data_IF_699915907567
#
_entry.id   IF_699915907567
#
_cell.length_a   1.000
_cell.length_b   1.000
_cell.length_c   1.000
_cell.angle_alpha   90.00
_cell.angle_beta   90.00
_cell.angle_gamma   90.00
#
_symmetry.space_group_name_H-M   'P 1'
#
loop_
_entity.id
_entity.type
_entity.pdbx_description
1 polymer ?
#
# COMPACT_ATOMS: atom_id res chain seq x y z
N UNK A 1 -45.48 54.49 -31.38
CA UNK A 1 -45.50 53.56 -31.83
C UNK A 1 -44.37 52.95 -30.83
N UNK A 2 -44.73 52.18 -30.14
CA UNK A 2 -44.29 51.22 -29.15
C UNK A 2 -43.14 50.10 -30.09
N UNK A 3 -41.88 50.05 -29.55
CA UNK A 3 -41.27 48.78 -29.51
C UNK A 3 -40.15 48.58 -28.51
N UNK A 4 -41.13 47.84 -27.23
CA UNK A 4 -39.59 47.29 -26.71
C UNK A 4 -39.38 45.65 -26.99
N UNK A 5 -38.14 45.42 -27.02
CA UNK A 5 -37.36 44.73 -27.01
C UNK A 5 -36.44 44.68 -26.10
N UNK A 6 -36.77 43.75 -24.85
CA UNK A 6 -36.23 43.73 -23.64
C UNK A 6 -36.16 42.17 -23.93
N UNK A 7 -34.63 41.92 -23.82
CA UNK A 7 -34.14 40.64 -23.64
C UNK A 7 -33.20 40.52 -22.56
N UNK A 8 -33.20 39.68 -21.43
CA UNK A 8 -32.74 39.53 -20.35
C UNK A 8 -31.34 38.98 -20.31
N UNK A 9 -30.74 39.22 -20.19
CA UNK A 9 -29.38 38.82 -20.01
C UNK A 9 -28.94 37.76 -19.13
N UNK A 10 -28.65 36.63 -19.74
CA UNK A 10 -28.41 35.36 -19.10
C UNK A 10 -26.72 35.81 -18.62
N UNK A 11 -26.77 35.66 -17.64
CA UNK A 11 -25.12 35.82 -16.57
C UNK A 11 -25.23 34.33 -16.08
N UNK A 12 -24.53 33.89 -17.05
CA UNK A 12 -23.56 32.78 -17.22
C UNK A 12 -23.04 32.86 -15.79
N UNK A 13 -23.05 32.51 -14.92
CA UNK A 13 -22.22 32.16 -13.66
C UNK A 13 -21.10 31.72 -14.20
N UNK A 14 -19.50 32.07 -13.88
CA UNK A 14 -18.39 31.58 -14.78
C UNK A 14 -17.85 30.50 -13.15
N UNK A 15 -18.23 29.58 -12.37
CA UNK A 15 -17.98 28.69 -11.48
C UNK A 15 -16.81 28.31 -11.76
N UNK A 16 -15.70 29.15 -11.52
CA UNK A 16 -14.12 28.89 -11.29
C UNK A 16 -13.92 27.65 -10.82
N UNK A 17 -13.85 26.42 -11.34
CA UNK A 17 -13.46 25.49 -10.58
C UNK A 17 -12.00 25.46 -9.81
N UNK A 18 -12.24 25.86 -8.54
CA UNK A 18 -10.71 26.09 -7.81
C UNK A 18 -10.52 24.25 -7.83
N UNK A 19 -9.41 24.28 -8.57
CA UNK A 19 -8.68 23.26 -8.86
C UNK A 19 -7.81 23.74 -7.10
N UNK A 20 -8.04 22.28 -6.30
CA UNK A 20 -7.33 22.23 -5.15
C UNK A 20 -5.67 21.77 -5.09
N UNK A 21 -5.62 21.99 -4.29
CA UNK A 21 -3.68 22.18 -4.54
C UNK A 21 -3.23 20.63 -4.40
N UNK A 22 -4.17 19.49 -3.74
CA UNK A 22 -4.03 18.79 -3.77
C UNK A 22 -3.87 17.87 -4.91
N UNK A 23 -5.05 18.15 -5.97
CA UNK A 23 -5.10 17.55 -7.34
C UNK A 23 -4.09 17.70 -7.97
N UNK A 24 -3.01 18.91 -8.10
CA UNK A 24 -2.06 18.95 -8.54
C UNK A 24 -0.74 18.01 -7.97
N UNK A 25 -0.82 18.17 -6.45
CA UNK A 25 0.23 16.86 -6.62
C UNK A 25 -0.09 16.18 -6.66
N UNK A 26 -1.17 15.40 -7.15
CA UNK A 26 -1.69 13.97 -7.59
C UNK A 26 -1.95 13.88 -9.27
N UNK A 27 -1.69 14.74 -9.90
CA UNK A 27 -1.44 15.35 -11.17
C UNK A 27 0.22 14.83 -11.32
N UNK A 28 1.06 15.49 -10.38
CA UNK A 28 1.99 15.61 -10.71
C UNK A 28 2.99 14.75 -10.46
N UNK A 29 2.43 13.94 -9.33
CA UNK A 29 3.07 12.61 -9.06
C UNK A 29 2.77 11.48 -9.87
N UNK A 30 1.76 11.61 -10.88
CA UNK A 30 1.17 10.70 -11.69
C UNK A 30 1.89 11.00 -12.61
N UNK A 31 1.93 11.96 -13.11
CA UNK A 31 2.90 12.28 -14.62
C UNK A 31 3.97 11.97 -14.43
N UNK A 32 4.87 12.54 -13.00
CA UNK A 32 5.93 11.92 -13.09
C UNK A 32 6.53 10.65 -13.46
N UNK A 33 5.30 9.74 -12.63
CA UNK A 33 5.60 8.21 -12.36
C UNK A 33 5.30 7.46 -13.68
N UNK A 34 4.75 8.22 -14.36
CA UNK A 34 4.34 7.65 -15.79
C UNK A 34 5.59 8.05 -16.71
N UNK A 35 6.35 8.83 -16.73
CA UNK A 35 7.49 9.23 -17.55
C UNK A 35 8.64 8.55 -16.90
N UNK A 36 8.52 8.20 -15.77
CA UNK A 36 9.35 6.56 -15.24
C UNK A 36 8.88 5.40 -15.58
N UNK A 37 7.83 5.04 -16.12
CA UNK A 37 7.18 4.03 -16.53
C UNK A 37 7.50 3.11 -18.15
N UNK A 38 8.02 4.59 -18.72
CA UNK A 38 8.20 3.92 -19.92
C UNK A 38 10.28 3.76 -19.49
N UNK A 39 10.51 3.80 -19.00
CA UNK A 39 12.33 3.30 -18.99
C UNK A 39 12.46 1.92 -18.00
N UNK A 40 11.53 1.80 -17.24
CA UNK A 40 11.69 0.70 -16.22
C UNK A 40 10.30 0.11 -15.96
N UNK A 41 9.90 -1.05 -16.73
CA UNK A 41 9.11 -2.07 -16.71
C UNK A 41 9.13 -2.91 -14.95
N UNK A 42 7.98 -2.29 -14.15
CA UNK A 42 7.40 -2.53 -12.71
C UNK A 42 8.50 -2.60 -11.47
N UNK A 43 9.37 -1.94 -11.60
CA UNK A 43 10.62 -2.04 -10.56
C UNK A 43 10.32 -1.38 -9.50
N UNK A 44 10.46 -1.10 -8.49
CA UNK A 44 10.39 -0.30 -7.42
C UNK A 44 11.77 0.81 -7.89
N UNK A 45 11.08 2.42 -8.02
CA UNK A 45 12.59 3.50 -8.00
C UNK A 45 13.20 3.06 -6.69
N UNK A 46 14.55 3.53 -6.70
CA UNK A 46 15.83 3.80 -5.65
C UNK A 46 15.20 4.95 -4.56
N UNK A 47 14.19 4.88 -3.85
CA UNK A 47 13.71 5.44 -3.29
C UNK A 47 14.78 6.09 -1.89
N UNK A 48 15.77 5.47 -1.57
CA UNK A 48 16.76 5.65 -0.61
C UNK A 48 17.97 6.56 -1.27
N UNK A 49 17.58 6.54 -2.62
CA UNK A 49 19.01 7.78 -3.27
C UNK A 49 17.80 9.16 -3.15
N UNK A 50 16.90 9.31 -3.23
CA UNK A 50 15.76 10.48 -3.33
C UNK A 50 15.81 11.13 -1.80
N UNK A 51 15.99 12.33 -2.27
CA UNK A 51 16.59 13.45 -1.06
C UNK A 51 15.37 15.13 -1.35
N UNK A 52 14.21 14.48 -1.47
CA UNK A 52 13.49 15.81 -1.81
C UNK A 52 13.12 16.69 -0.63
N UNK A 53 13.46 18.28 -1.47
CA UNK A 53 13.20 19.43 -0.37
C UNK A 53 12.06 19.81 0.11
N UNK A 54 11.25 19.66 -1.06
CA UNK A 54 9.75 19.85 -0.76
C UNK A 54 8.95 18.85 0.08
N UNK A 55 8.54 19.31 1.43
CA UNK A 55 7.83 18.20 1.86
C UNK A 55 6.25 19.04 1.99
N UNK A 56 5.34 18.25 2.17
CA UNK A 56 3.72 18.43 2.06
C UNK A 56 3.14 17.64 2.69
N UNK A 57 1.61 17.79 2.58
CA UNK A 57 1.04 17.21 3.11
C UNK A 57 -0.20 17.07 2.21
N UNK A 58 -1.09 15.89 1.95
CA UNK A 58 -1.92 15.06 1.25
C UNK A 58 -3.06 14.49 2.23
N UNK A 59 -4.49 14.76 1.67
CA UNK A 59 -6.01 14.38 2.48
C UNK A 59 -6.06 13.00 1.53
N UNK A 60 -4.85 12.29 1.65
CA UNK A 60 -5.00 11.07 1.16
C UNK A 60 -4.50 9.66 1.98
N UNK A 61 -5.83 8.91 2.44
CA UNK A 61 -5.45 8.14 3.48
C UNK A 61 -5.67 6.40 2.66
N UNK A 62 -4.92 5.37 3.54
CA UNK A 62 -5.17 3.80 3.11
C UNK A 62 -6.09 3.55 4.31
N UNK A 63 -6.72 3.00 4.47
CA UNK A 63 -7.57 2.23 5.48
C UNK A 63 -7.32 1.56 5.73
N UNK A 64 -7.62 0.60 6.87
CA UNK A 64 -6.97 -0.59 7.46
C UNK A 64 -7.66 -1.99 6.69
N UNK A 65 -8.52 -2.27 5.84
CA UNK A 65 -8.79 -3.02 4.87
C UNK A 65 -8.36 -3.15 3.61
N UNK A 66 -6.97 -1.72 3.33
CA UNK A 66 -6.32 -1.40 2.23
C UNK A 66 -6.90 -0.78 1.05
N UNK A 67 -8.08 0.31 1.11
CA UNK A 67 -8.77 0.91 0.24
C UNK A 67 -7.82 2.07 0.51
N UNK A 68 -7.76 3.10 -0.47
CA UNK A 68 -7.33 4.24 -0.48
C UNK A 68 -8.52 4.96 -0.76
N UNK A 69 -8.48 6.16 -0.33
CA UNK A 69 -9.70 7.06 -0.14
C UNK A 69 -8.85 8.49 -0.38
N UNK A 70 -9.06 9.37 -1.45
CA UNK A 70 -8.75 11.04 -1.56
C UNK A 70 -9.47 11.86 -0.76
N UNK A 71 -9.91 13.02 -0.58
CA UNK A 71 -10.83 13.86 -0.56
C UNK A 71 -12.51 13.18 0.30
N UNK A 72 -12.04 12.23 0.83
CA UNK A 72 -13.16 11.31 1.06
C UNK A 72 -13.58 10.66 0.12
N UNK A 73 -13.40 10.61 -1.17
CA UNK A 73 -13.29 9.78 -2.20
C UNK A 73 -12.59 8.33 -2.42
N UNK A 74 -13.25 7.52 -2.24
CA UNK A 74 -12.38 5.40 -3.17
C UNK A 74 -11.74 6.06 -4.45
N UNK A 75 -10.50 5.87 -4.18
CA UNK A 75 -9.84 5.61 -5.37
C UNK A 75 -9.75 4.19 -6.28
N UNK A 76 -10.54 4.47 -6.96
CA UNK A 76 -10.49 2.88 -7.57
C UNK A 76 -9.80 2.64 -9.32
N UNK A 77 -9.31 3.45 -9.63
CA UNK A 77 -8.22 3.12 -10.67
C UNK A 77 -6.99 2.60 -10.51
N UNK A 78 -7.09 1.12 -10.58
CA UNK A 78 -5.81 0.45 -10.36
C UNK A 78 -4.24 0.74 -10.28
N UNK A 79 -4.72 1.27 -11.92
CA UNK A 79 -3.13 1.62 -12.46
C UNK A 79 -2.72 2.89 -11.40
N UNK A 80 -3.57 3.63 -10.63
CA UNK A 80 -3.10 4.72 -9.77
C UNK A 80 -2.19 4.27 -8.48
N UNK A 81 -3.61 3.13 -7.97
CA UNK A 81 -2.69 2.71 -6.69
C UNK A 81 -1.46 2.01 -7.40
N UNK A 82 -1.21 1.46 -7.85
CA UNK A 82 -0.58 0.19 -8.58
C UNK A 82 1.18 1.32 -8.78
N UNK A 83 0.62 2.92 -9.08
CA UNK A 83 1.64 3.87 -8.95
C UNK A 83 2.13 4.18 -8.04
N UNK A 84 0.52 4.59 -6.87
CA UNK A 84 1.06 5.45 -5.71
C UNK A 84 2.23 4.20 -4.80
N UNK A 85 1.49 3.16 -4.92
CA UNK A 85 2.59 1.89 -3.87
C UNK A 85 3.64 1.64 -4.19
N UNK A 86 4.35 1.97 -5.66
CA UNK A 86 5.45 2.04 -5.66
C UNK A 86 6.38 3.09 -5.26
N UNK A 87 5.71 4.26 -4.76
CA UNK A 87 6.50 5.36 -4.53
C UNK A 87 6.66 5.23 -2.84
N UNK A 88 5.82 4.17 -2.11
CA UNK A 88 5.33 4.54 -1.10
C UNK A 88 6.44 4.53 0.24
N UNK A 89 6.96 5.49 1.16
CA UNK A 89 8.11 5.54 1.81
C UNK A 89 7.98 5.80 3.28
N UNK A 90 8.50 5.22 4.11
CA UNK A 90 8.34 5.16 5.68
C UNK A 90 9.51 5.53 6.25
N UNK A 91 9.29 7.20 7.22
CA UNK A 91 10.01 7.42 7.98
C UNK A 91 9.57 7.80 9.06
N UNK A 92 10.51 7.98 10.41
CA UNK A 92 9.80 8.88 11.42
C UNK A 92 8.78 8.03 12.05
N UNK A 93 8.04 6.87 11.99
CA UNK A 93 7.09 6.33 11.90
C UNK A 93 5.55 7.27 11.20
N UNK A 94 5.82 8.29 9.92
CA UNK A 94 5.32 8.54 8.75
C UNK A 94 5.11 7.73 7.71
N UNK A 95 4.21 8.23 6.85
CA UNK A 95 4.26 7.24 5.48
C UNK A 95 3.98 8.27 4.75
N UNK A 96 4.24 8.31 3.66
CA UNK A 96 4.54 9.23 2.43
C UNK A 96 4.87 8.97 0.91
N UNK A 97 4.25 9.92 0.68
CA UNK A 97 4.75 9.23 -1.32
C UNK A 97 5.43 10.05 -1.86
N UNK A 98 6.38 9.22 -1.98
CA UNK A 98 8.16 10.19 -2.07
C UNK A 98 8.55 10.12 -3.77
N UNK A 99 9.11 11.36 -4.30
CA UNK A 99 9.63 11.34 -5.50
C UNK A 99 10.95 12.33 -5.45
N UNK A 100 11.50 12.23 -6.45
CA UNK A 100 13.08 13.03 -6.44
C UNK A 100 12.84 14.73 -5.79
N UNK A 101 11.70 14.88 -6.29
CA UNK A 101 11.02 16.41 -5.79
C UNK A 101 10.75 16.63 -4.65
N UNK A 102 9.53 16.05 -4.57
CA UNK A 102 8.71 15.66 -3.12
C UNK A 102 8.57 14.75 -2.35
N UNK A 103 8.29 14.99 -0.96
CA UNK A 103 7.44 13.93 0.07
C UNK A 103 6.38 14.42 0.53
N UNK A 104 5.65 13.64 0.18
CA UNK A 104 4.05 13.46 0.87
C UNK A 104 3.75 13.11 1.69
N UNK A 105 3.36 13.74 2.81
CA UNK A 105 2.80 12.42 3.58
C UNK A 105 1.53 12.34 3.70
N UNK A 106 0.97 11.20 4.03
CA UNK A 106 -0.20 10.40 3.79
C UNK A 106 -0.28 10.22 5.13
N UNK A 107 -1.80 9.18 5.33
CA UNK A 107 -2.65 9.36 6.52
C UNK A 107 -2.32 7.68 6.02
N UNK A 108 -2.07 6.43 7.15
CA UNK A 108 -2.14 5.04 6.79
C UNK A 108 -2.76 4.65 8.33
N UNK A 109 -4.01 3.45 8.40
CA UNK A 109 -4.93 3.34 9.40
C UNK A 109 -4.13 2.06 10.29
N UNK A 110 -3.55 1.00 9.24
CA UNK A 110 -2.31 0.32 9.99
C UNK A 110 -1.16 -0.20 9.08
N UNK A 111 -1.59 -0.80 7.90
CA UNK A 111 -0.66 -1.04 7.05
C UNK A 111 -0.67 -0.51 5.90
N UNK A 112 0.04 -0.20 4.85
CA UNK A 112 -0.08 0.18 3.25
C UNK A 112 -0.31 -0.32 2.36
N UNK A 113 0.73 -1.83 3.07
CA UNK A 113 0.54 -2.91 1.58
C UNK A 113 -0.44 -4.10 2.35
N UNK A 114 -0.79 -4.73 1.41
CA UNK A 114 -1.80 -6.27 1.79
C UNK A 114 -0.79 -7.35 0.89
N UNK A 115 -1.13 -8.57 1.53
CA UNK A 115 -0.79 -9.65 0.62
C UNK A 115 -2.15 -10.24 0.22
N UNK A 116 -2.22 -10.81 -0.69
CA UNK A 116 -3.67 -11.23 -1.43
C UNK A 116 -3.67 -12.63 -1.89
N UNK A 117 -1.97 -13.01 -2.25
CA UNK A 117 -1.50 -14.58 -2.59
C UNK A 117 -0.48 -15.21 -1.89
N UNK A 118 -0.80 -16.37 -1.59
CA UNK A 118 0.39 -17.11 -1.09
C UNK A 118 0.81 -18.36 -1.58
N UNK A 119 2.32 -18.64 -1.69
CA UNK A 119 2.81 -19.84 -2.53
C UNK A 119 3.45 -20.35 -1.96
N UNK A 120 3.92 -21.88 -2.38
CA UNK A 120 5.12 -22.27 -2.32
C UNK A 120 5.98 -22.34 -3.32
N UNK A 121 7.52 -22.11 -3.04
CA UNK A 121 8.13 -22.44 -4.24
C UNK A 121 9.38 -22.78 -4.06
N UNK A 122 10.20 -23.75 -4.65
CA UNK A 122 11.74 -24.49 -4.71
C UNK A 122 12.64 -23.37 -5.17
N UNK A 123 13.72 -23.10 -4.05
CA UNK A 123 14.76 -22.36 -4.25
C UNK A 123 16.29 -23.06 -4.08
N UNK A 124 17.08 -23.66 -4.78
CA UNK A 124 18.09 -24.63 -4.56
C UNK A 124 17.78 -25.75 -4.09
N UNK A 125 17.21 -26.51 -4.32
CA UNK A 125 16.21 -27.64 -3.51
C UNK A 125 15.59 -27.51 -1.86
N UNK A 126 15.55 -26.40 -1.37
CA UNK A 126 14.32 -25.98 -0.50
C UNK A 126 13.31 -25.38 -0.79
N UNK A 127 12.07 -25.74 0.03
CA UNK A 127 10.37 -25.10 0.06
C UNK A 127 11.24 -24.09 0.55
N UNK A 128 10.69 -22.47 0.07
CA UNK A 128 10.18 -21.47 0.83
C UNK A 128 8.47 -20.79 0.95
N UNK A 129 8.30 -20.21 1.45
CA UNK A 129 7.03 -19.83 1.25
C UNK A 129 6.94 -18.18 0.74
N UNK A 130 6.14 -17.72 -0.60
CA UNK A 130 6.02 -16.91 -1.54
C UNK A 130 4.91 -15.67 -0.84
N UNK A 131 5.49 -14.67 -0.96
CA UNK A 131 3.63 -13.87 -0.46
C UNK A 131 3.72 -12.83 -1.67
N UNK A 132 2.56 -12.68 -2.14
CA UNK A 132 2.77 -11.47 -2.98
C UNK A 132 1.43 -10.37 -3.11
N UNK A 133 1.52 -8.90 -3.16
CA UNK A 133 0.88 -8.07 -3.03
C UNK A 133 0.28 -7.82 -3.63
N UNK A 134 -0.64 -7.16 -4.12
CA UNK A 134 -2.15 -6.88 -5.28
C UNK A 134 -1.02 -6.15 -6.25
N UNK A 135 -0.07 -5.76 -6.09
CA UNK A 135 0.58 -4.42 -7.29
C UNK A 135 1.56 -5.37 -7.85
N UNK A 136 1.81 -6.60 -7.08
CA UNK A 136 3.13 -7.53 -7.41
C UNK A 136 4.28 -7.61 -7.29
N UNK A 137 4.54 -6.94 -5.61
CA UNK A 137 5.57 -7.32 -4.95
C UNK A 137 5.29 -8.47 -4.29
N UNK A 138 7.04 -9.21 -4.67
CA UNK A 138 7.43 -10.56 -4.21
C UNK A 138 8.29 -10.49 -3.22
N UNK A 139 7.69 -11.05 -2.02
CA UNK A 139 7.85 -11.23 -0.44
C UNK A 139 8.49 -13.06 -0.33
N UNK A 140 9.36 -13.18 -0.07
CA UNK A 140 10.08 -14.77 0.17
C UNK A 140 10.40 -14.54 1.48
N UNK A 141 9.72 -15.57 2.68
CA UNK A 141 9.69 -15.79 3.69
C UNK A 141 10.90 -15.52 4.27
N UNK A 142 11.81 -14.97 4.84
CA UNK A 142 13.12 -15.47 5.22
C UNK A 142 13.31 -14.43 6.63
N UNK A 143 14.57 -14.75 7.53
CA UNK A 143 14.91 -13.83 8.30
C UNK A 143 14.87 -12.35 8.22
N UNK A 144 14.72 -11.81 7.19
CA UNK A 144 14.56 -10.66 7.01
C UNK A 144 13.27 -10.53 6.37
N UNK A 145 12.45 -10.87 6.15
CA UNK A 145 11.19 -10.60 5.72
C UNK A 145 10.04 -11.69 6.68
N UNK A 146 10.41 -11.53 8.11
CA UNK A 146 9.53 -12.86 8.56
C UNK A 146 8.12 -12.87 8.73
N UNK A 147 7.28 -12.87 9.13
CA UNK A 147 5.80 -13.63 9.49
C UNK A 147 5.60 -13.60 10.89
N UNK A 148 4.62 -12.34 11.13
CA UNK A 148 4.65 -12.06 12.79
C UNK A 148 3.00 -12.07 13.33
N UNK A 149 2.69 -12.03 14.18
CA UNK A 149 1.22 -11.66 14.68
C UNK A 149 1.34 -10.28 15.52
N UNK A 150 0.43 -9.38 15.35
CA UNK A 150 0.57 -8.15 15.98
C UNK A 150 -1.34 -7.44 15.98
N UNK A 151 -1.32 -7.04 17.59
CA UNK A 151 -2.69 -6.66 17.60
C UNK A 151 -2.92 -5.43 16.94
N UNK A 152 -4.12 -5.31 16.48
CA UNK A 152 -4.45 -3.96 15.76
C UNK A 152 -5.81 -3.84 15.75
N UNK A 153 -6.62 -2.85 16.80
CA UNK A 153 -8.05 -2.77 16.75
C UNK A 153 -8.96 -3.97 17.78
N UNK A 154 -7.63 -4.54 18.63
CA UNK A 154 -8.55 -5.82 19.17
C UNK A 154 -8.35 -6.86 18.73
N UNK A 155 -8.19 -7.09 17.55
CA UNK A 155 -7.63 -8.21 16.81
C UNK A 155 -6.69 -8.58 16.74
N UNK A 156 -5.85 -9.77 17.02
CA UNK A 156 -4.47 -10.41 16.49
C UNK A 156 -4.49 -10.84 14.61
N UNK A 157 -3.55 -10.17 13.99
CA UNK A 157 -3.67 -10.14 12.70
C UNK A 157 -2.23 -10.95 12.15
N UNK A 158 -2.10 -11.05 11.29
CA UNK A 158 -0.74 -11.20 10.49
C UNK A 158 0.18 -10.48 9.88
N UNK A 159 0.82 -9.75 9.91
CA UNK A 159 1.82 -9.15 8.92
C UNK A 159 3.51 -9.78 8.55
N UNK A 160 4.04 -9.45 7.59
CA UNK A 160 5.08 -9.71 7.24
C UNK A 160 5.88 -8.71 7.06
N UNK A 161 7.05 -8.28 7.22
CA UNK A 161 7.91 -7.03 6.68
C UNK A 161 7.86 -6.80 4.90
N UNK A 162 8.06 -6.07 4.34
CA UNK A 162 8.17 -6.36 3.13
C UNK A 162 9.43 -5.50 2.84
N UNK A 163 9.05 -3.93 3.08
CA UNK A 163 10.51 -3.15 2.59
C UNK A 163 10.57 -1.72 2.96
N UNK A 164 11.31 -0.79 2.93
CA UNK A 164 11.55 0.54 3.53
C UNK A 164 10.90 0.64 5.22
N UNK A 165 10.80 -0.28 5.77
CA UNK A 165 10.51 -0.47 7.29
C UNK A 165 8.79 -0.67 7.22
N UNK A 166 8.15 -1.21 5.75
CA UNK A 166 6.80 -1.04 5.42
C UNK A 166 6.50 -2.30 6.05
N UNK A 167 5.03 -3.17 6.46
CA UNK A 167 4.96 -4.13 7.02
C UNK A 167 3.55 -3.85 5.74
N UNK A 168 3.27 -5.29 5.15
CA UNK A 168 2.06 -5.98 4.99
C UNK A 168 1.10 -6.70 5.80
N UNK A 169 -0.06 -6.44 5.93
CA UNK A 169 -1.21 -7.18 6.52
C UNK A 169 -1.65 -8.87 5.55
N UNK A 170 -1.22 -9.39 5.54
CA UNK A 170 -1.81 -10.98 5.00
C UNK A 170 -3.59 -10.91 5.44
N UNK A 171 -4.14 -10.89 4.30
CA UNK A 171 -4.97 -10.96 4.04
C UNK A 171 -6.10 -12.19 4.72
N UNK A 172 -7.10 -11.66 5.53
CA UNK A 172 -7.29 -13.15 6.02
C UNK A 172 -7.68 -14.57 4.92
N UNK A 173 -7.91 -14.54 3.59
CA UNK A 173 -8.08 -15.86 2.76
C UNK A 173 -6.66 -16.29 2.23
N UNK A 174 -5.25 -15.10 2.40
CA UNK A 174 -4.06 -15.49 1.92
C UNK A 174 -3.86 -16.30 3.50
N UNK A 175 -4.32 -15.57 4.41
CA UNK A 175 -4.01 -16.66 5.73
C UNK A 175 -4.01 -17.58 6.05
N UNK A 176 -5.80 -18.18 5.33
CA UNK A 176 -6.11 -19.29 5.36
C UNK A 176 -5.34 -20.37 4.42
N UNK A 177 -5.07 -19.74 3.67
CA UNK A 177 -3.92 -20.76 2.40
C UNK A 177 -2.60 -20.99 3.01
N UNK A 178 -1.96 -19.76 3.83
CA UNK A 178 -0.85 -19.82 4.67
C UNK A 178 -0.59 -20.91 5.64
N UNK A 179 -2.07 -20.98 6.36
CA UNK A 179 -2.54 -22.42 7.60
C UNK A 179 -2.14 -24.11 6.52
N UNK A 180 -2.22 -23.96 5.80
CA UNK A 180 -2.43 -25.34 5.04
C UNK A 180 -0.93 -25.62 4.31
N UNK A 181 -0.38 -24.97 4.66
CA UNK A 181 0.91 -25.06 4.19
C UNK A 181 1.79 -25.42 5.53
N UNK A 182 1.45 -24.93 6.79
CA UNK A 182 1.52 -25.17 8.20
C UNK A 182 1.52 -26.54 8.96
N UNK A 183 1.71 -26.71 10.49
CA UNK A 183 1.03 -27.46 10.77
C UNK A 183 0.65 -26.60 12.56
N UNK A 184 -0.70 -27.35 12.98
CA UNK A 184 -1.46 -27.02 14.20
C UNK A 184 -0.73 -27.62 15.41
N UNK A 185 -0.80 -27.24 16.37
CA UNK A 185 -0.25 -27.33 17.87
C UNK A 185 -0.85 -26.86 18.86
N UNK A 186 -0.81 -26.98 19.95
CA UNK A 186 -1.26 -26.19 20.93
C UNK A 186 -0.01 -26.47 22.20
N UNK A 187 0.19 -25.12 22.27
CA UNK A 187 1.07 -24.90 23.18
C UNK A 187 0.58 -25.48 24.86
N UNK A 188 1.59 -25.03 26.03
CA UNK A 188 1.69 -25.48 27.35
C UNK A 188 0.33 -24.82 28.05
N UNK A 189 -0.22 -23.46 27.60
CA UNK A 189 -1.20 -22.40 28.02
C UNK A 189 -2.48 -22.70 27.22
N UNK A 190 -2.51 -23.28 26.48
CA UNK A 190 -3.78 -24.39 25.41
C UNK A 190 -4.00 -22.94 23.95
N UNK A 191 -3.09 -21.96 23.83
CA UNK A 191 -3.21 -21.58 22.54
C UNK A 191 -3.05 -22.53 21.36
N UNK A 192 -3.77 -22.15 20.48
CA UNK A 192 -3.26 -22.67 19.26
C UNK A 192 -1.67 -21.73 18.39
N UNK A 193 -1.04 -22.81 18.27
CA UNK A 193 0.34 -22.26 17.65
C UNK A 193 0.59 -22.80 15.99
N UNK A 194 0.22 -22.26 14.87
CA UNK A 194 0.94 -22.33 13.79
C UNK A 194 2.25 -22.06 13.57
N UNK A 195 3.36 -23.49 13.39
CA UNK A 195 4.25 -23.86 12.73
C UNK A 195 4.44 -23.84 11.34
N UNK A 196 5.73 -22.76 10.46
CA UNK A 196 5.53 -22.42 9.35
C UNK A 196 6.97 -22.94 9.16
N UNK A 197 6.93 -23.73 8.20
CA UNK A 197 8.56 -23.13 7.28
C UNK A 197 9.02 -22.88 6.27
N UNK A 198 9.48 -21.63 5.33
CA UNK A 198 10.35 -21.44 4.83
C UNK A 198 11.65 -21.34 4.78
N UNK A 199 12.48 -22.19 3.88
CA UNK A 199 13.88 -22.70 3.72
C UNK A 199 14.39 -23.48 5.26
N UNK A 200 15.00 -22.35 5.82
CA UNK A 200 15.84 -22.67 6.77
C UNK A 200 15.28 -22.17 8.22
N UNK A 201 14.29 -21.13 8.09
CA UNK A 201 13.45 -20.67 8.84
C UNK A 201 11.76 -21.44 9.21
N UNK A 202 11.67 -21.65 10.56
CA UNK A 202 10.45 -21.91 11.24
C UNK A 202 10.15 -20.99 11.83
N UNK A 203 8.96 -20.63 11.50
CA UNK A 203 7.66 -19.41 12.83
C UNK A 203 6.88 -19.75 13.37
N UNK A 204 7.03 -19.77 14.32
CA UNK A 204 5.87 -20.28 15.69
C UNK A 204 4.29 -18.84 15.86
N UNK A 205 3.64 -18.98 15.22
CA UNK A 205 2.71 -17.90 14.86
C UNK A 205 1.02 -18.75 16.30
N UNK A 206 1.56 -17.62 17.36
CA UNK A 206 0.40 -18.41 18.67
C UNK A 206 -1.00 -16.76 18.25
N UNK A 207 -2.31 -17.98 18.19
CA UNK A 207 -3.63 -17.10 17.69
C UNK A 207 -4.25 -17.47 18.87
#
# INVERSE_FOLDING_TARGET
MINENDSPQNSLENQGKVMFSDDKNLMNIAQYLNDVQQSHKRSIPPLEQWHPKHCGKMDLRIKANGEWWHEGQLIKRQALLDLFSRVLWKEDGKFYLKTPVEQIEIEVEDEPLLINQVDQIEIEGKTYLQLITPNQDVVIVDEQHPIFMREYAGELRPYVHVRFGMNALIQRQSFYHLVNYGSLSENAQGDTVLTLKSGDLVLHLST
#
